data_IF_597692001278
#
_entry.id   IF_597692001278
#
_cell.length_a   1.000
_cell.length_b   1.000
_cell.length_c   1.000
_cell.angle_alpha   90.00
_cell.angle_beta   90.00
_cell.angle_gamma   90.00
#
_symmetry.space_group_name_H-M   'P 1'
#
loop_
_entity.id
_entity.type
_entity.pdbx_description
1 polymer ?
#
# COMPACT_ATOMS: atom_id res chain seq x y z
N UNK A 1 -26.12 -32.99 43.30
CA UNK A 1 -25.15 -31.78 42.85
C UNK A 1 -24.97 -31.87 41.77
N UNK A 2 -24.92 -32.02 40.62
CA UNK A 2 -23.82 -31.87 40.07
C UNK A 2 -23.51 -30.64 39.52
N UNK A 3 -22.03 -30.44 39.50
CA UNK A 3 -21.41 -28.96 39.41
C UNK A 3 -21.60 -28.09 37.77
N UNK A 4 -22.71 -27.46 37.43
CA UNK A 4 -22.53 -27.22 35.93
C UNK A 4 -20.96 -26.59 36.18
N UNK A 5 -20.17 -26.51 34.71
CA UNK A 5 -18.68 -25.47 34.51
C UNK A 5 -19.08 -24.92 33.19
N UNK A 6 -18.79 -23.64 33.76
CA UNK A 6 -19.20 -22.81 32.76
C UNK A 6 -18.06 -22.88 31.48
N UNK A 7 -18.48 -23.00 30.75
CA UNK A 7 -18.11 -23.99 29.49
C UNK A 7 -17.45 -21.85 28.38
N UNK A 8 -17.76 -20.82 29.20
CA UNK A 8 -17.94 -19.43 28.64
C UNK A 8 -16.13 -19.11 28.23
N UNK A 9 -15.17 -19.75 29.15
CA UNK A 9 -13.61 -18.86 29.18
C UNK A 9 -12.73 -19.34 27.94
N UNK A 10 -12.96 -20.38 27.40
CA UNK A 10 -11.79 -21.11 26.40
C UNK A 10 -11.98 -20.29 24.98
N UNK A 11 -12.83 -19.86 24.72
CA UNK A 11 -12.78 -19.20 23.25
C UNK A 11 -12.19 -18.11 23.12
N UNK A 12 -11.90 -16.95 23.87
CA UNK A 12 -11.63 -15.63 24.26
C UNK A 12 -9.52 -15.37 23.77
N UNK A 13 -9.21 -16.88 24.62
CA UNK A 13 -7.58 -16.94 24.13
C UNK A 13 -7.29 -16.48 23.06
N UNK A 14 -8.06 -17.70 21.74
CA UNK A 14 -7.51 -18.30 20.90
C UNK A 14 -7.78 -16.99 20.09
N UNK A 15 -8.70 -16.22 20.02
CA UNK A 15 -8.97 -14.97 18.98
C UNK A 15 -7.91 -14.06 19.37
N UNK A 16 -7.11 -13.47 20.78
CA UNK A 16 -6.25 -12.75 20.88
C UNK A 16 -4.84 -13.01 20.33
N UNK A 17 -4.72 -14.79 20.49
CA UNK A 17 -3.17 -15.33 20.39
C UNK A 17 -3.43 -15.52 18.64
N UNK A 18 -4.35 -15.15 17.70
CA UNK A 18 -4.25 -15.15 16.20
C UNK A 18 -3.75 -14.11 15.58
N UNK A 19 -4.19 -12.41 16.66
CA UNK A 19 -4.13 -11.71 15.92
C UNK A 19 -2.84 -10.60 16.22
N UNK A 20 -1.60 -11.78 17.28
CA UNK A 20 -1.01 -10.91 17.52
C UNK A 20 0.44 -10.94 16.81
N UNK A 21 0.25 -12.07 15.95
CA UNK A 21 1.32 -12.25 15.13
C UNK A 21 1.59 -11.64 13.88
N UNK A 22 -0.04 -11.20 13.81
CA UNK A 22 0.21 -10.38 12.23
C UNK A 22 0.32 -8.85 12.60
N UNK A 23 0.79 -8.45 13.86
CA UNK A 23 0.94 -7.08 14.14
C UNK A 23 2.69 -7.17 14.52
N UNK A 24 3.23 -8.03 14.27
CA UNK A 24 4.95 -8.30 14.61
C UNK A 24 5.62 -8.30 13.46
N UNK A 25 5.06 -8.49 12.00
CA UNK A 25 5.82 -9.26 11.23
C UNK A 25 6.31 -8.07 10.03
N UNK A 26 5.77 -7.08 10.28
CA UNK A 26 5.71 -5.75 9.32
C UNK A 26 7.33 -5.22 9.74
N UNK A 27 7.99 -5.35 10.79
CA UNK A 27 9.85 -5.02 10.79
C UNK A 27 10.98 -5.51 10.99
N UNK A 28 10.70 -7.01 10.23
CA UNK A 28 11.96 -7.89 10.57
C UNK A 28 12.56 -7.57 8.96
N UNK A 29 12.87 -6.56 7.65
CA UNK A 29 12.94 -6.71 6.72
C UNK A 29 13.40 -5.60 5.70
N UNK A 30 12.83 -4.38 6.53
CA UNK A 30 13.37 -3.41 5.54
C UNK A 30 14.59 -2.75 6.63
N UNK A 31 15.35 -2.81 5.79
CA UNK A 31 16.87 -2.09 5.99
C UNK A 31 16.21 -0.93 5.22
N UNK A 32 16.41 0.48 6.17
CA UNK A 32 16.07 1.91 6.07
C UNK A 32 16.85 2.10 4.56
N UNK A 33 15.99 2.76 3.76
CA UNK A 33 16.18 3.24 2.35
C UNK A 33 17.08 4.70 2.80
N UNK A 34 16.94 5.33 3.86
CA UNK A 34 17.64 6.76 4.40
C UNK A 34 19.08 6.03 4.31
N UNK A 35 19.07 4.60 5.09
CA UNK A 35 21.22 4.89 4.93
C UNK A 35 21.73 4.73 3.44
N UNK A 36 21.31 4.10 2.49
CA UNK A 36 21.76 3.66 1.50
C UNK A 36 21.59 4.89 0.91
N UNK A 37 20.80 6.48 1.03
CA UNK A 37 21.33 7.98 1.35
C UNK A 37 21.80 8.31 1.53
N UNK A 38 22.19 8.65 2.51
CA UNK A 38 23.28 8.83 3.47
C UNK A 38 24.91 8.40 2.92
N UNK A 39 24.54 6.90 2.36
CA UNK A 39 25.95 6.34 2.12
C UNK A 39 26.27 7.23 0.51
N UNK A 40 25.41 7.88 -0.02
CA UNK A 40 25.86 8.79 -1.48
C UNK A 40 26.46 10.24 -1.39
N UNK A 41 25.58 10.75 0.22
CA UNK A 41 26.28 11.85 0.58
C UNK A 41 27.51 11.39 1.26
N UNK A 42 28.07 10.67 1.68
CA UNK A 42 29.09 10.34 2.55
C UNK A 42 30.17 10.30 1.37
N UNK A 43 29.70 9.45 0.23
CA UNK A 43 30.74 9.34 -0.63
C UNK A 43 31.12 10.38 -1.52
N UNK A 44 29.82 11.26 -2.03
CA UNK A 44 30.27 12.94 -2.59
C UNK A 44 30.86 13.76 -1.31
N UNK A 45 30.99 13.76 0.05
CA UNK A 45 31.84 14.53 0.88
C UNK A 45 32.76 13.93 0.99
N UNK A 46 33.12 12.74 0.71
CA UNK A 46 34.89 12.20 -0.02
C UNK A 46 34.98 11.97 -0.41
N UNK A 47 34.83 13.36 -1.64
CA UNK A 47 35.26 13.56 -3.06
C UNK A 47 34.89 12.07 -4.01
N UNK A 48 34.74 10.99 -3.99
CA UNK A 48 34.07 10.02 -4.28
C UNK A 48 32.95 10.19 -5.17
N UNK A 49 33.63 11.02 -6.53
CA UNK A 49 32.27 11.47 -7.31
C UNK A 49 32.21 10.27 -7.87
N UNK A 50 32.71 9.37 -8.97
CA UNK A 50 32.25 8.24 -9.25
C UNK A 50 31.50 7.47 -8.76
N UNK A 51 31.73 7.20 -7.92
CA UNK A 51 30.98 5.92 -6.69
C UNK A 51 29.79 6.71 -6.46
N UNK A 52 30.01 7.68 -6.04
CA UNK A 52 28.38 8.29 -5.87
C UNK A 52 27.94 8.35 -7.15
N UNK A 53 27.93 8.69 -8.05
CA UNK A 53 26.85 8.53 -9.68
C UNK A 53 26.70 6.96 -9.57
N UNK A 54 27.64 5.83 -9.09
CA UNK A 54 27.01 4.79 -8.97
C UNK A 54 26.29 4.04 -8.39
N UNK A 55 26.13 4.64 -6.96
CA UNK A 55 25.32 4.27 -5.36
C UNK A 55 23.86 4.99 -5.81
N UNK A 56 23.60 6.57 -6.89
CA UNK A 56 22.71 7.09 -6.84
C UNK A 56 22.12 6.51 -8.11
N UNK A 57 22.76 5.89 -9.46
CA UNK A 57 22.02 4.83 -10.42
C UNK A 57 21.58 3.78 -9.56
N UNK A 58 21.74 3.43 -8.52
CA UNK A 58 21.54 1.90 -7.66
C UNK A 58 20.27 2.52 -7.42
N UNK A 59 20.32 3.67 -6.20
CA UNK A 59 19.04 4.41 -5.95
C UNK A 59 18.41 4.69 -7.24
N UNK A 60 18.12 5.08 -8.17
CA UNK A 60 17.09 4.94 -9.09
C UNK A 60 16.60 4.03 -9.59
N UNK A 61 16.94 3.12 -9.53
CA UNK A 61 16.68 1.40 -10.32
C UNK A 61 15.49 0.99 -8.99
N UNK A 62 15.43 1.80 -8.07
CA UNK A 62 14.57 0.88 -6.96
C UNK A 62 13.49 0.96 -7.26
N UNK A 63 12.50 0.44 -6.91
CA UNK A 63 10.58 0.38 -6.78
C UNK A 63 10.60 1.88 -6.78
N UNK A 64 9.61 2.64 -7.45
CA UNK A 64 8.73 3.61 -7.52
C UNK A 64 9.12 4.71 -5.97
N UNK A 65 8.40 3.72 -5.25
CA UNK A 65 7.90 3.87 -3.56
C UNK A 65 8.93 3.68 -2.76
N UNK A 66 10.20 2.60 -3.32
CA UNK A 66 11.04 3.41 -2.14
C UNK A 66 11.74 4.61 -1.55
N UNK A 67 12.02 5.46 -2.47
CA UNK A 67 12.57 6.61 -2.26
C UNK A 67 11.11 7.59 -2.01
N UNK A 68 11.16 8.64 -1.01
CA UNK A 68 10.43 9.54 -0.69
C UNK A 68 10.55 10.72 -1.60
N UNK A 69 9.44 11.78 -1.88
CA UNK A 69 10.36 12.96 -2.97
C UNK A 69 11.22 13.52 -2.63
N UNK A 70 11.75 13.69 -0.83
CA UNK A 70 12.81 14.47 -0.47
C UNK A 70 14.18 13.67 -0.48
N UNK A 71 13.79 12.28 -0.55
CA UNK A 71 14.83 11.51 -0.51
C UNK A 71 15.59 11.36 -2.59
N UNK A 72 14.41 11.43 -3.39
CA UNK A 72 14.81 11.39 -4.39
C UNK A 72 14.98 12.99 -4.95
N UNK A 73 14.76 13.98 -4.32
CA UNK A 73 15.88 15.12 -4.50
C UNK A 73 16.62 15.37 -4.24
N UNK A 74 17.47 14.76 -2.57
CA UNK A 74 19.07 14.65 -2.50
C UNK A 74 19.92 13.29 -3.60
N UNK A 75 19.18 12.26 -3.99
CA UNK A 75 19.96 11.34 -4.81
C UNK A 75 19.96 12.33 -6.16
N UNK A 76 19.05 12.96 -6.74
CA UNK A 76 19.54 14.12 -7.80
C UNK A 76 20.35 15.31 -7.67
N UNK A 77 20.30 15.48 -6.25
CA UNK A 77 21.05 16.74 -6.31
C UNK A 77 22.74 16.18 -5.77
N UNK A 78 23.07 15.21 -4.97
CA UNK A 78 24.32 14.85 -5.40
C UNK A 78 24.79 14.28 -6.63
N UNK A 79 23.82 13.72 -7.05
CA UNK A 79 24.49 13.08 -8.67
C UNK A 79 24.97 14.46 -9.36
N UNK A 80 23.72 15.60 -9.39
CA UNK A 80 24.18 16.87 -10.41
C UNK A 80 25.70 17.24 -9.55
N UNK A 81 25.92 17.13 -8.62
CA UNK A 81 27.04 17.69 -7.52
C UNK A 81 28.33 16.97 -8.11
N UNK A 82 27.73 15.87 -8.27
CA UNK A 82 29.35 14.64 -9.00
C UNK A 82 29.57 14.76 -10.51
N UNK A 83 29.02 14.90 -10.83
CA UNK A 83 28.90 15.50 -12.83
C UNK A 83 29.46 16.92 -12.53
N UNK A 84 28.82 17.61 -12.14
CA UNK A 84 29.39 18.59 -12.31
C UNK A 84 31.17 18.95 -11.70
N UNK A 85 31.20 18.33 -10.75
CA UNK A 85 32.91 18.06 -10.06
C UNK A 85 33.89 17.33 -11.12
N UNK A 86 32.98 16.30 -11.78
CA UNK A 86 33.72 15.76 -12.84
C UNK A 86 33.92 16.15 -14.52
N UNK A 87 33.45 17.52 -14.46
CA UNK A 87 33.97 18.43 -15.93
C UNK A 87 32.03 17.95 -16.65
N UNK A 88 31.71 16.42 -16.37
CA UNK A 88 30.60 16.14 -17.22
C UNK A 88 28.98 17.73 -17.23
N UNK A 89 29.08 18.38 -17.65
CA UNK A 89 27.97 19.38 -17.66
C UNK A 89 26.67 19.19 -17.94
N UNK A 90 26.53 18.24 -18.96
CA UNK A 90 25.45 17.88 -19.64
C UNK A 90 24.56 16.60 -18.29
N UNK A 91 25.26 15.59 -18.43
CA UNK A 91 25.21 14.93 -17.38
C UNK A 91 24.28 15.94 -15.83
N UNK A 92 25.37 16.51 -15.40
CA UNK A 92 24.39 17.54 -14.34
C UNK A 92 23.40 17.72 -14.53
N UNK A 93 23.09 18.87 -15.50
CA UNK A 93 21.59 19.55 -15.97
C UNK A 93 20.38 18.81 -15.79
N UNK A 94 20.64 17.42 -16.46
CA UNK A 94 19.86 16.09 -16.52
C UNK A 94 18.89 16.32 -14.61
N UNK A 95 20.01 15.93 -14.04
CA UNK A 95 19.85 16.21 -12.56
C UNK A 95 19.47 17.07 -12.70
N UNK A 96 20.00 18.29 -12.11
CA UNK A 96 19.44 19.44 -11.52
C UNK A 96 18.07 19.87 -12.39
N UNK A 97 17.67 19.67 -13.29
CA UNK A 97 16.85 19.49 -13.88
C UNK A 97 15.47 18.86 -13.42
N UNK A 98 16.13 17.28 -12.94
CA UNK A 98 14.79 16.69 -12.53
C UNK A 98 15.21 16.80 -10.92
N UNK A 99 15.84 17.55 -10.02
CA UNK A 99 15.42 18.15 -8.82
C UNK A 99 14.69 19.35 -8.71
N UNK A 100 14.80 20.03 -9.71
CA UNK A 100 13.76 21.64 -10.08
C UNK A 100 12.25 20.84 -10.44
N UNK A 101 12.33 20.08 -11.17
CA UNK A 101 10.64 18.95 -10.96
C UNK A 101 10.13 18.99 -9.77
N UNK A 102 11.04 18.43 -8.80
CA UNK A 102 10.56 18.26 -7.88
C UNK A 102 10.08 18.99 -6.39
N UNK A 103 11.19 19.84 -6.71
CA UNK A 103 11.66 20.97 -5.80
C UNK A 103 11.39 23.09 -6.59
N UNK A 104 10.47 22.94 -7.43
CA UNK A 104 11.07 24.25 -8.21
C UNK A 104 11.22 25.16 -7.47
N UNK A 105 10.39 25.80 -6.33
CA UNK A 105 11.50 27.02 -5.13
C UNK A 105 12.79 26.67 -4.84
N UNK A 106 13.64 25.30 -5.23
CA UNK A 106 14.53 25.05 -4.50
C UNK A 106 15.84 26.24 -4.24
N UNK A 107 16.54 26.98 -3.64
CA UNK A 107 17.91 27.45 -3.59
C UNK A 107 18.88 26.56 -2.79
N UNK A 108 19.77 26.58 -3.49
CA UNK A 108 21.23 26.38 -2.98
C UNK A 108 21.59 27.13 -1.75
N UNK A 109 22.09 26.04 -0.85
CA UNK A 109 22.87 27.26 0.80
C UNK A 109 24.00 27.47 0.14
N UNK A 110 24.43 29.04 0.42
CA UNK A 110 25.64 29.29 -0.01
C UNK A 110 27.60 28.51 0.78
N UNK A 111 26.68 28.58 2.00
CA UNK A 111 27.97 28.20 2.68
C UNK A 111 28.19 26.08 2.63
N UNK A 112 27.43 25.53 1.80
CA UNK A 112 27.78 24.55 1.02
C UNK A 112 27.87 23.94 0.05
N UNK A 113 27.54 24.85 -0.91
CA UNK A 113 27.95 24.76 -2.51
C UNK A 113 29.15 26.08 -2.66
N UNK A 114 29.70 25.78 -3.92
CA UNK A 114 30.65 26.33 -4.47
C UNK A 114 29.91 27.81 -5.32
N UNK A 115 30.77 28.52 -5.37
CA UNK A 115 29.83 29.70 -6.28
C UNK A 115 29.24 29.00 -7.57
N UNK A 116 30.37 28.55 -8.23
CA UNK A 116 30.16 27.65 -9.94
C UNK A 116 28.93 27.17 -9.95
N UNK A 117 28.87 26.13 -9.17
CA UNK A 117 27.71 25.36 -8.90
C UNK A 117 26.47 26.27 -8.90
N UNK A 118 26.29 26.93 -8.18
CA UNK A 118 25.37 27.93 -7.63
C UNK A 118 24.93 28.65 -8.95
N UNK A 119 25.63 28.93 -9.44
CA UNK A 119 25.34 30.32 -10.67
C UNK A 119 25.10 28.80 -11.93
N UNK A 120 25.77 27.97 -12.39
CA UNK A 120 25.48 26.89 -13.09
C UNK A 120 23.98 26.69 -13.08
N UNK A 121 23.51 26.20 -11.68
CA UNK A 121 22.07 25.39 -11.10
C UNK A 121 20.88 26.94 -10.96
N UNK A 122 21.27 28.19 -10.98
CA UNK A 122 20.89 29.11 -11.14
C UNK A 122 20.33 29.58 -12.67
N UNK A 123 21.48 29.15 -13.63
CA UNK A 123 21.29 29.27 -14.91
C UNK A 123 20.22 28.56 -15.32
N UNK A 124 19.97 26.82 -14.93
CA UNK A 124 18.88 26.02 -14.84
C UNK A 124 17.81 26.34 -14.24
N UNK A 125 17.87 27.11 -13.65
CA UNK A 125 16.61 27.25 -12.74
C UNK A 125 15.43 28.49 -13.45
N UNK A 126 16.23 29.60 -14.24
CA UNK A 126 15.89 30.09 -15.42
C UNK A 126 15.50 29.63 -16.34
N UNK A 127 16.15 28.66 -16.91
CA UNK A 127 15.82 27.77 -18.13
C UNK A 127 14.17 27.09 -17.86
N UNK A 128 14.42 26.37 -16.52
CA UNK A 128 13.58 25.73 -16.07
C UNK A 128 11.95 26.51 -16.10
N UNK A 129 12.14 27.46 -15.48
CA UNK A 129 11.03 28.67 -15.77
C UNK A 129 10.42 28.93 -16.72
N UNK A 130 11.18 29.53 -17.98
CA UNK A 130 10.84 29.52 -19.53
C UNK A 130 10.41 28.40 -19.99
N UNK A 131 10.66 26.78 -19.57
CA UNK A 131 10.11 25.82 -20.44
C UNK A 131 8.97 25.60 -19.91
N UNK A 132 8.72 25.58 -18.12
CA UNK A 132 7.89 25.74 -17.57
C UNK A 132 6.66 26.77 -18.54
N UNK A 133 6.47 27.44 -18.64
CA UNK A 133 5.85 28.51 -19.45
C UNK A 133 5.28 28.19 -21.31
N UNK A 134 6.21 27.82 -21.47
CA UNK A 134 6.23 26.74 -22.83
C UNK A 134 5.75 25.43 -23.15
N UNK A 135 4.52 25.17 -22.98
CA UNK A 135 4.22 23.73 -22.41
C UNK A 135 4.56 22.82 -23.59
N UNK A 136 4.69 23.01 -24.17
CA UNK A 136 4.67 22.06 -25.51
C UNK A 136 6.08 20.91 -26.29
N UNK A 137 7.36 20.92 -26.02
CA UNK A 137 8.38 20.39 -26.79
C UNK A 137 9.29 19.49 -26.12
N UNK A 138 9.54 19.57 -25.09
CA UNK A 138 11.30 19.14 -24.26
C UNK A 138 10.79 18.16 -23.36
N UNK A 139 11.86 16.77 -23.50
CA UNK A 139 11.62 15.68 -22.54
C UNK A 139 12.86 16.01 -21.86
N UNK A 140 12.16 16.40 -20.33
CA UNK A 140 12.83 15.97 -19.24
C UNK A 140 11.58 15.08 -18.27
N UNK A 141 12.38 14.38 -17.32
CA UNK A 141 11.79 13.04 -16.73
C UNK A 141 10.82 13.85 -15.58
N UNK A 142 9.70 14.57 -15.83
CA UNK A 142 8.72 14.78 -15.09
C UNK A 142 8.09 13.57 -13.69
N UNK A 143 8.78 13.75 -12.42
CA UNK A 143 8.37 12.75 -11.74
C UNK A 143 6.84 12.82 -11.01
N UNK A 144 5.87 12.02 -11.74
CA UNK A 144 4.80 11.96 -11.13
C UNK A 144 4.24 11.37 -9.47
N UNK A 145 4.28 11.81 -8.55
CA UNK A 145 4.39 11.12 -7.45
C UNK A 145 2.83 10.69 -7.64
N UNK A 146 2.41 9.60 -7.68
CA UNK A 146 1.56 8.46 -7.41
C UNK A 146 1.55 7.95 -6.36
N UNK A 147 0.38 8.40 -4.95
CA UNK A 147 0.06 7.85 -4.21
C UNK A 147 -0.27 6.09 -4.07
N UNK A 148 0.27 5.69 -3.77
CA UNK A 148 -0.11 4.02 -3.63
C UNK A 148 -1.39 3.86 -2.64
N UNK A 149 -2.22 3.28 -3.58
CA UNK A 149 -4.02 3.28 -2.90
C UNK A 149 -4.11 1.89 -1.84
N UNK A 150 -2.83 0.95 -2.21
CA UNK A 150 -2.76 -0.35 -1.45
C UNK A 150 -3.47 -0.15 0.22
N UNK A 151 -2.57 0.93 0.93
CA UNK A 151 -2.93 1.26 2.16
C UNK A 151 -4.61 1.40 2.67
N UNK A 152 -4.84 2.27 1.93
CA UNK A 152 -5.98 3.07 2.02
C UNK A 152 -7.39 2.20 1.49
N UNK A 153 -6.58 1.10 0.91
CA UNK A 153 -7.49 0.01 0.14
C UNK A 153 -8.05 -0.95 1.42
N UNK A 154 -6.82 -1.51 2.08
CA UNK A 154 -6.50 -1.74 3.09
C UNK A 154 -7.93 -1.75 3.90
N UNK A 155 -7.50 -0.46 4.48
CA UNK A 155 -8.12 0.15 5.60
C UNK A 155 -9.94 0.04 5.50
N UNK A 156 -9.96 0.03 3.78
CA UNK A 156 -11.58 0.27 3.59
C UNK A 156 -12.36 -0.87 3.45
N UNK A 157 -11.29 -1.89 3.15
CA UNK A 157 -11.95 -3.45 3.15
C UNK A 157 -12.03 -3.86 4.77
N UNK A 158 -11.27 -3.57 5.41
CA UNK A 158 -11.50 -4.00 6.64
C UNK A 158 -13.15 -3.41 7.33
N UNK A 159 -13.53 -2.21 6.67
CA UNK A 159 -14.18 -1.97 7.42
C UNK A 159 -15.85 -2.74 6.74
N UNK A 160 -15.99 -1.92 5.43
CA UNK A 160 -16.99 -2.94 4.43
C UNK A 160 -15.92 -3.84 3.13
N UNK A 161 -15.95 -5.08 3.45
CA UNK A 161 -15.46 -6.22 2.77
C UNK A 161 -15.84 -6.11 1.06
N UNK A 162 -14.74 -5.77 0.21
CA UNK A 162 -15.10 -5.61 -1.68
C UNK A 162 -14.58 -4.04 -1.72
N UNK A 163 -14.89 -3.22 -0.59
CA UNK A 163 -14.95 -1.73 -0.95
C UNK A 163 -13.44 -1.17 -1.60
N UNK A 164 -12.37 -1.83 -0.82
CA UNK A 164 -10.59 -0.97 -1.53
C UNK A 164 -11.15 -1.94 -2.82
N UNK A 165 -11.54 -2.75 -2.92
CA UNK A 165 -11.16 -3.73 -4.94
C UNK A 165 -11.67 -2.51 -5.49
N UNK A 166 -13.16 -2.05 -5.04
CA UNK A 166 -13.75 -0.57 -5.76
C UNK A 166 -12.88 -0.08 -6.09
N UNK A 167 -12.26 1.03 -4.94
CA UNK A 167 -11.25 1.89 -5.23
C UNK A 167 -10.12 1.89 -6.34
N UNK A 168 -9.33 0.34 -6.29
CA UNK A 168 -8.83 0.35 -7.00
C UNK A 168 -8.89 -0.16 -8.17
N UNK A 169 -10.72 0.19 -8.61
CA UNK A 169 -10.75 -0.31 -10.17
C UNK A 169 -11.17 -1.87 -10.02
N UNK A 170 -10.95 -2.73 -9.45
CA UNK A 170 -11.15 -3.81 -9.29
C UNK A 170 -12.81 -4.73 -9.22
N UNK A 171 -13.59 -4.12 -10.05
CA UNK A 171 -15.04 -4.53 -9.86
C UNK A 171 -15.01 -6.18 -9.86
N UNK A 172 -14.64 -6.86 -10.66
CA UNK A 172 -14.83 -7.84 -10.58
C UNK A 172 -14.61 -8.87 -9.17
N UNK A 173 -13.45 -8.82 -8.50
CA UNK A 173 -12.62 -8.94 -7.44
C UNK A 173 -13.29 -8.53 -6.30
N UNK A 174 -14.14 -7.40 -6.52
CA UNK A 174 -14.87 -7.15 -5.74
C UNK A 174 -16.17 -7.58 -5.19
N UNK A 175 -16.83 -7.93 -6.26
CA UNK A 175 -17.91 -8.59 -6.08
C UNK A 175 -18.35 -10.18 -6.03
N UNK A 176 -16.79 -10.69 -6.06
CA UNK A 176 -16.55 -12.25 -5.29
C UNK A 176 -16.16 -12.10 -4.16
N UNK A 177 -15.29 -11.42 -3.78
CA UNK A 177 -14.77 -11.30 -2.17
C UNK A 177 -15.97 -10.55 -1.12
N UNK A 178 -16.46 -9.25 -1.62
CA UNK A 178 -17.38 -8.76 -1.05
C UNK A 178 -19.06 -9.26 -0.99
N UNK A 179 -19.00 -10.32 -2.42
CA UNK A 179 -20.63 -10.51 -2.42
C UNK A 179 -20.27 -12.23 -1.56
N UNK A 180 -18.88 -12.80 -1.32
CA UNK A 180 -18.93 -13.99 -0.66
C UNK A 180 -18.97 -13.75 0.99
N UNK A 181 -18.61 -12.84 1.27
CA UNK A 181 -18.43 -12.13 2.33
C UNK A 181 -20.04 -11.70 3.00
N UNK A 182 -20.95 -11.06 2.22
CA UNK A 182 -22.31 -10.67 2.50
C UNK A 182 -22.91 -12.14 2.71
N UNK A 183 -23.09 -12.92 1.48
CA UNK A 183 -23.28 -14.10 1.35
C UNK A 183 -23.44 -14.87 2.84
N UNK A 184 -22.00 -14.90 3.52
CA UNK A 184 -21.77 -15.79 4.52
C UNK A 184 -22.08 -15.46 5.92
N UNK A 185 -22.31 -14.14 6.00
CA UNK A 185 -23.37 -13.17 7.09
C UNK A 185 -24.36 -13.24 6.94
N UNK A 186 -25.01 -13.07 5.88
CA UNK A 186 -26.45 -13.63 6.14
C UNK A 186 -26.92 -15.12 6.32
N UNK A 187 -25.81 -15.87 5.42
CA UNK A 187 -25.98 -17.73 6.02
C UNK A 187 -25.61 -17.46 7.20
N UNK A 188 -25.11 -16.97 8.32
CA UNK A 188 -24.62 -17.14 9.68
C UNK A 188 -25.97 -16.63 10.06
N UNK A 189 -26.45 -15.77 10.02
CA UNK A 189 -27.14 -14.83 10.51
C UNK A 189 -28.49 -15.98 10.62
N UNK A 190 -28.83 -16.35 9.43
CA UNK A 190 -30.18 -17.48 9.57
C UNK A 190 -29.55 -19.04 10.19
N UNK A 191 -28.29 -19.25 10.26
CA UNK A 191 -28.27 -20.44 10.91
C UNK A 191 -28.23 -19.85 12.25
N UNK A 192 -27.90 -18.78 12.59
CA UNK A 192 -27.88 -18.20 14.59
C UNK A 192 -29.45 -18.12 14.81
N UNK A 193 -30.34 -18.01 13.69
CA UNK A 193 -32.30 -17.67 14.02
C UNK A 193 -32.29 -19.04 14.36
N UNK A 194 -32.05 -19.86 13.35
CA UNK A 194 -32.52 -21.77 13.21
C UNK A 194 -32.05 -22.33 15.16
N UNK A 195 -31.27 -22.18 15.00
CA UNK A 195 -29.99 -22.21 16.14
C UNK A 195 -30.85 -22.24 17.29
N UNK A 196 -31.72 -20.83 17.40
CA UNK A 196 -31.75 -20.13 18.45
C UNK A 196 -33.52 -20.73 19.18
N UNK A 197 -34.33 -20.95 17.98
CA UNK A 197 -35.61 -21.38 17.42
C UNK A 197 -35.69 -22.65 18.20
N UNK A 198 -34.66 -23.49 17.66
CA UNK A 198 -34.88 -25.07 18.32
C UNK A 198 -34.15 -24.81 19.99
N UNK A 199 -33.42 -24.27 20.17
CA UNK A 199 -33.06 -24.03 21.15
C UNK A 199 -34.14 -23.78 22.21
N UNK A 200 -35.08 -22.94 21.94
CA UNK A 200 -36.05 -22.57 23.16
C UNK A 200 -36.88 -24.08 22.75
N UNK A 201 -37.22 -24.52 21.79
CA UNK A 201 -38.26 -25.65 21.89
C UNK A 201 -37.43 -26.65 22.68
N UNK A 202 -36.48 -27.26 22.33
CA UNK A 202 -35.95 -28.17 23.38
C UNK A 202 -36.00 -27.90 24.69
N UNK A 203 -35.73 -26.84 25.10
CA UNK A 203 -35.88 -26.25 26.73
C UNK A 203 -37.22 -26.63 27.12
N UNK A 204 -38.28 -26.41 25.93
CA UNK A 204 -39.50 -26.22 26.90
C UNK A 204 -40.19 -27.90 26.60
N UNK A 205 -39.44 -28.70 25.67
CA UNK A 205 -39.81 -30.09 25.43
C UNK A 205 -39.59 -30.69 27.29
N UNK A 206 -41.19 -31.09 27.13
CA UNK A 206 -40.94 -32.21 28.38
C UNK A 206 -40.85 -34.29 28.20
N UNK A 207 -41.19 -34.05 27.06
CA UNK A 207 -40.91 -35.89 26.91
C UNK A 207 -39.30 -36.12 26.48
N UNK A 208 -38.74 -37.23 27.31
CA UNK A 208 -37.27 -37.35 26.91
C UNK A 208 -37.28 -37.57 25.31
N UNK A 209 -37.82 -38.41 25.05
CA UNK A 209 -37.69 -38.82 23.04
C UNK A 209 -37.90 -37.64 21.90
N UNK A 210 -38.56 -36.58 22.14
CA UNK A 210 -38.53 -35.45 21.88
C UNK A 210 -37.48 -34.50 22.44
N UNK A 211 -36.96 -34.43 23.16
CA UNK A 211 -35.87 -33.42 24.08
C UNK A 211 -34.73 -34.04 23.44
N UNK A 212 -34.28 -35.38 23.40
CA UNK A 212 -33.05 -36.24 22.57
C UNK A 212 -33.03 -35.71 21.09
N UNK A 213 -33.86 -35.26 20.33
CA UNK A 213 -34.17 -35.10 18.90
C UNK A 213 -34.32 -33.29 18.33
N UNK A 214 -34.80 -32.82 19.39
CA UNK A 214 -34.63 -31.56 19.51
C UNK A 214 -32.91 -31.05 19.60
N UNK A 215 -32.37 -31.42 20.62
CA UNK A 215 -31.36 -31.40 20.94
C UNK A 215 -30.01 -31.53 20.11
N UNK A 216 -30.17 -32.66 19.16
CA UNK A 216 -29.55 -33.47 17.88
C UNK A 216 -29.47 -31.94 16.66
N UNK A 217 -30.78 -31.79 16.60
CA UNK A 217 -31.15 -30.61 15.47
C UNK A 217 -30.27 -29.20 15.82
N UNK A 218 -30.69 -29.02 16.94
CA UNK A 218 -30.06 -28.04 17.79
C UNK A 218 -28.51 -27.75 17.34
N UNK A 219 -27.77 -29.09 18.07
CA UNK A 219 -26.58 -28.69 17.92
C UNK A 219 -25.71 -29.25 16.73
N UNK A 220 -27.11 -29.86 15.19
CA UNK A 220 -26.20 -29.55 13.94
C UNK A 220 -26.05 -28.13 13.94
N UNK A 221 -27.34 -27.34 13.98
CA UNK A 221 -27.31 -26.12 13.37
C UNK A 221 -26.50 -24.76 14.16
N UNK A 222 -26.08 -25.74 15.38
CA UNK A 222 -25.18 -24.89 16.41
C UNK A 222 -23.39 -25.18 15.56
N UNK A 223 -23.46 -26.45 15.06
CA UNK A 223 -22.25 -26.46 14.72
C UNK A 223 -21.94 -25.79 13.39
N UNK A 224 -23.07 -26.08 12.35
CA UNK A 224 -23.00 -25.16 11.04
C UNK A 224 -23.18 -24.02 10.91
N UNK A 225 -23.56 -22.55 12.21
CA UNK A 225 -23.50 -22.01 12.67
C UNK A 225 -22.08 -21.30 13.19
N UNK A 226 -21.45 -22.14 13.67
CA UNK A 226 -19.94 -21.95 14.01
C UNK A 226 -19.12 -22.20 12.92
N UNK A 227 -19.31 -23.28 11.72
CA UNK A 227 -18.13 -23.19 10.54
C UNK A 227 -18.87 -21.99 9.85
N UNK A 228 -19.49 -21.53 9.46
CA UNK A 228 -20.02 -20.45 8.75
C UNK A 228 -19.38 -19.16 9.08
N UNK A 229 -19.51 -19.03 10.88
CA UNK A 229 -18.80 -18.13 11.22
C UNK A 229 -17.38 -17.77 11.07
N UNK A 230 -16.66 -18.98 11.41
CA UNK A 230 -15.20 -19.06 10.93
C UNK A 230 -14.93 -18.54 9.67
N UNK A 231 -15.82 -19.57 8.66
CA UNK A 231 -15.65 -19.38 7.21
C UNK A 231 -15.72 -17.78 6.74
N UNK A 232 -16.41 -16.92 6.90
CA UNK A 232 -16.99 -15.63 6.94
C UNK A 232 -15.80 -14.99 7.76
N UNK A 233 -15.17 -14.73 8.83
CA UNK A 233 -14.10 -14.26 9.54
C UNK A 233 -12.55 -14.69 8.08
N UNK A 234 -12.59 -16.00 8.35
CA UNK A 234 -11.11 -16.31 6.57
C UNK A 234 -11.62 -15.24 5.77
N UNK A 235 -12.69 -15.40 5.26
CA UNK A 235 -13.10 -14.29 4.15
C UNK A 235 -12.92 -13.26 4.31
N UNK A 236 -13.52 -12.16 5.29
CA UNK A 236 -12.66 -10.96 5.22
C UNK A 236 -11.42 -10.79 5.62
N UNK A 237 -10.91 -11.69 6.24
CA UNK A 237 -9.53 -11.18 6.44
C UNK A 237 -8.43 -11.90 4.68
N UNK A 238 -9.08 -12.46 3.75
CA UNK A 238 -8.52 -12.57 2.69
C UNK A 238 -9.42 -11.38 2.19
N UNK A 239 -9.91 -11.01 2.19
CA UNK A 239 -10.72 -9.67 0.97
C UNK A 239 -9.38 -8.64 1.88
N UNK A 240 -9.55 -8.46 3.12
CA UNK A 240 -8.48 -7.45 3.66
C UNK A 240 -6.97 -7.43 2.73
N UNK A 241 -6.26 -8.82 3.17
CA UNK A 241 -5.21 -8.95 2.58
C UNK A 241 -5.16 -8.85 1.05
N UNK A 242 -6.15 -9.65 0.53
CA UNK A 242 -6.16 -8.83 -1.01
C UNK A 242 -6.12 -7.54 -1.38
N UNK A 243 -6.79 -6.67 -0.78
CA UNK A 243 -7.11 -5.55 -1.07
C UNK A 243 -5.96 -4.34 -0.82
N UNK A 244 -4.80 -4.97 -0.19
CA UNK A 244 -3.43 -4.64 0.51
C UNK A 244 -2.52 -5.01 -0.37
N UNK A 245 -2.59 -6.30 -0.81
CA UNK A 245 -1.58 -6.76 -1.88
C UNK A 245 -1.70 -6.90 -3.23
N UNK A 246 -2.63 -7.14 -3.74
CA UNK A 246 -3.47 -7.01 -5.24
C UNK A 246 -2.44 -5.92 -6.17
N UNK A 247 -2.12 -6.58 -7.07
CA UNK A 247 -2.06 -5.22 -7.95
C UNK A 247 -3.31 -4.97 -8.45
N UNK A 248 -3.18 -3.41 -8.98
CA UNK A 248 -4.39 -2.42 -9.86
C UNK A 248 -3.34 -1.84 -11.02
N UNK A 249 -4.75 -1.51 -11.66
CA UNK A 249 -4.27 -1.00 -13.05
C UNK A 249 -3.75 0.25 -12.57
N UNK A 250 -2.67 0.42 -13.19
CA UNK A 250 -1.56 1.85 -12.70
C UNK A 250 -2.14 2.81 -13.84
N UNK A 251 -2.47 4.01 -14.13
CA UNK A 251 -2.50 5.18 -15.14
C UNK A 251 -1.38 4.95 -15.95
N UNK A 252 -1.67 4.23 -16.93
CA UNK A 252 -1.26 3.80 -18.02
C UNK A 252 -0.75 5.38 -18.88
N UNK A 253 0.46 6.20 -18.19
CA UNK A 253 1.10 7.56 -18.96
C UNK A 253 1.38 7.09 -20.69
N UNK A 254 0.60 7.45 -21.47
CA UNK A 254 1.22 7.95 -23.08
C UNK A 254 2.03 9.39 -23.04
N UNK A 255 3.26 9.20 -23.09
CA UNK A 255 3.36 10.59 -23.45
C UNK A 255 3.01 10.72 -24.54
N UNK A 256 1.69 11.50 -25.19
CA UNK A 256 1.28 12.41 -26.55
C UNK A 256 2.47 13.50 -26.47
N UNK A 257 2.39 13.81 -27.62
CA UNK A 257 3.25 14.80 -28.14
C UNK A 257 2.96 16.23 -27.74
N UNK A 258 2.03 16.15 -26.73
CA UNK A 258 2.11 17.85 -26.33
C UNK A 258 0.39 17.79 -25.46
N UNK A 259 0.42 16.56 -24.90
CA UNK A 259 -0.38 16.14 -23.31
C UNK A 259 0.26 15.51 -22.73
N UNK A 260 0.58 14.85 -21.25
CA UNK A 260 0.53 13.77 -20.66
C UNK A 260 -1.18 13.68 -20.62
N UNK A 261 -1.81 12.62 -21.56
CA UNK A 261 -3.16 12.11 -21.25
C UNK A 261 -3.52 10.90 -19.92
N UNK A 262 -3.84 10.98 -18.87
CA UNK A 262 -4.06 10.28 -18.10
C UNK A 262 -4.98 9.20 -18.46
N UNK A 263 -4.94 8.14 -19.12
CA UNK A 263 -5.53 7.12 -19.83
C UNK A 263 -6.16 6.33 -18.41
N UNK A 264 -6.86 5.79 -18.15
CA UNK A 264 -7.59 4.77 -16.98
C UNK A 264 -7.75 3.39 -17.99
N UNK A 265 -7.31 2.79 -19.07
CA UNK A 265 -7.14 1.64 -19.46
C UNK A 265 -8.45 0.32 -18.11
N UNK A 266 -9.23 0.66 -18.43
CA UNK A 266 -10.31 -0.57 -17.62
C UNK A 266 -10.11 -1.85 -18.73
N UNK A 267 -9.19 -2.64 -18.55
CA UNK A 267 -9.27 -4.06 -19.57
C UNK A 267 -11.05 -4.42 -19.32
N UNK A 268 -11.82 -4.06 -20.52
CA UNK A 268 -12.70 -5.00 -20.35
C UNK A 268 -12.42 -6.55 -21.19
N UNK A 269 -12.43 -7.63 -19.48
CA UNK A 269 -12.23 -8.63 -19.92
C UNK A 269 -14.12 -9.19 -20.02
#
# INVERSE_FOLDING_TARGET
MQRCYPAFTRNRIVIIFLLLPLLLCKNLFAQPVSNSVNQLKQLYENVEFESAITKGNELLKLPGNALSPDELAIVHRYMAFSFFNLGDQDSARVHFLSLLSLQPDLELNPAETSPKIIDFFQQLKEEFRSISQQENDRVFTKYVIAEDLRPGAALRSAVIPGWGQLRKGQRGRAVVLGGGFWAGLIATGVAYSKSQSLKDDYVAAKDPAEISRLYDDYNGWHKTRQALTLATAVFWVINVVDAGWSNYPKPAFRAGNSAVELSFSIPLK
#
